data_IF_637644702308
#
_entry.id   IF_637644702308
#
_cell.length_a   1.000
_cell.length_b   1.000
_cell.length_c   1.000
_cell.angle_alpha   90.00
_cell.angle_beta   90.00
_cell.angle_gamma   90.00
#
_symmetry.space_group_name_H-M   'P 1'
#
loop_
_entity.id
_entity.type
_entity.pdbx_description
1 polymer ?
#
# COMPACT_ATOMS: atom_id res chain seq x y z
N UNK A 1 -15.39 20.89 -11.78
CA UNK A 1 -15.89 19.96 -10.76
C UNK A 1 -16.81 19.73 -10.26
N UNK A 2 -17.42 18.23 -10.17
CA UNK A 2 -19.11 17.95 -10.29
C UNK A 2 -18.79 17.82 -8.24
N UNK A 3 -20.37 17.86 -7.88
CA UNK A 3 -20.10 17.29 -6.17
C UNK A 3 -19.95 16.74 -5.76
N UNK A 4 -20.10 15.60 -6.73
CA UNK A 4 -19.60 14.01 -6.34
C UNK A 4 -17.49 14.18 -6.37
N UNK A 5 -16.74 14.73 -7.20
CA UNK A 5 -15.98 14.62 -6.98
C UNK A 5 -15.29 15.73 -5.79
N UNK A 6 -15.83 16.44 -5.29
CA UNK A 6 -15.67 17.08 -3.64
C UNK A 6 -15.67 16.49 -2.87
N UNK A 7 -16.84 15.86 -2.75
CA UNK A 7 -17.13 14.84 -1.43
C UNK A 7 -15.64 13.49 -1.34
N UNK A 8 -15.73 13.20 -2.60
CA UNK A 8 -14.25 12.39 -2.36
C UNK A 8 -13.07 13.07 -2.03
N UNK A 9 -12.65 14.28 -2.51
CA UNK A 9 -11.68 14.87 -2.13
C UNK A 9 -11.52 14.92 -0.72
N UNK A 10 -12.91 15.35 0.11
CA UNK A 10 -13.13 15.71 1.63
C UNK A 10 -13.08 14.19 2.10
N UNK A 11 -13.30 13.35 1.77
CA UNK A 11 -13.07 12.02 2.51
C UNK A 11 -11.52 11.40 2.77
N UNK A 12 -10.99 12.06 0.94
CA UNK A 12 -9.09 11.29 1.28
C UNK A 12 -8.62 12.70 2.32
N UNK A 13 -9.05 13.79 2.14
CA UNK A 13 -8.51 14.82 3.20
C UNK A 13 -8.99 14.08 4.78
N UNK A 14 -9.97 13.78 4.58
CA UNK A 14 -10.42 13.44 6.36
C UNK A 14 -9.25 11.84 6.75
N UNK A 15 -9.43 11.32 6.11
CA UNK A 15 -8.57 10.01 5.72
C UNK A 15 -7.04 10.39 6.13
N UNK A 16 -6.37 11.25 5.30
CA UNK A 16 -5.57 12.17 5.58
C UNK A 16 -5.08 12.70 7.09
N UNK A 17 -6.11 13.33 7.45
CA UNK A 17 -6.09 14.35 8.89
C UNK A 17 -5.88 12.83 9.61
N UNK A 18 -6.80 11.69 9.35
CA UNK A 18 -6.70 10.63 10.57
C UNK A 18 -5.83 10.08 10.57
N UNK A 19 -4.70 9.98 9.17
CA UNK A 19 -3.30 8.98 9.37
C UNK A 19 -2.60 10.10 10.37
N UNK A 20 -2.59 11.24 10.37
CA UNK A 20 -1.90 12.16 10.82
C UNK A 20 -2.70 12.31 12.59
N UNK A 21 -3.94 12.56 12.60
CA UNK A 21 -3.90 12.39 14.39
C UNK A 21 -3.73 11.18 14.51
N UNK A 22 -3.72 9.99 14.06
CA UNK A 22 -3.32 8.56 14.70
C UNK A 22 -1.71 8.35 14.70
N UNK A 23 -1.01 9.18 13.87
CA UNK A 23 0.55 9.44 14.59
C UNK A 23 0.66 10.36 15.28
N UNK A 24 0.13 11.22 15.76
CA UNK A 24 0.67 12.36 16.84
C UNK A 24 0.13 12.39 18.21
N UNK A 25 -1.10 11.59 17.96
CA UNK A 25 -2.22 11.89 19.54
C UNK A 25 -2.12 10.96 20.88
N UNK A 26 -0.66 10.41 20.70
CA UNK A 26 -0.07 9.08 21.78
C UNK A 26 0.77 9.73 22.62
N UNK A 27 1.03 10.34 23.92
CA UNK A 27 2.04 10.63 24.45
C UNK A 27 3.05 10.12 24.42
N UNK A 28 4.06 11.10 24.22
CA UNK A 28 5.66 10.43 24.29
C UNK A 28 5.97 9.82 25.61
N UNK A 29 6.29 8.23 25.17
CA UNK A 29 6.64 7.82 26.65
C UNK A 29 8.52 8.20 26.45
N UNK A 30 8.42 8.14 27.60
CA UNK A 30 9.93 8.46 28.34
C UNK A 30 10.61 8.08 27.19
N UNK A 31 12.05 8.52 27.27
CA UNK A 31 13.04 7.95 26.24
C UNK A 31 13.92 6.76 27.17
N UNK A 32 13.64 5.29 26.65
CA UNK A 32 14.49 4.29 27.22
C UNK A 32 16.02 5.20 26.83
N UNK A 33 17.07 5.39 27.80
CA UNK A 33 18.21 5.83 27.59
C UNK A 33 18.73 4.23 27.43
N UNK A 34 18.63 4.06 26.50
CA UNK A 34 19.84 2.66 26.20
C UNK A 34 21.43 3.67 25.93
N UNK A 35 22.05 3.06 26.90
CA UNK A 35 23.52 3.94 27.00
C UNK A 35 24.33 3.64 25.63
N UNK A 36 24.31 4.91 25.13
CA UNK A 36 25.22 4.71 23.63
C UNK A 36 26.28 5.31 23.71
N UNK A 37 27.85 4.71 24.37
CA UNK A 37 28.92 4.86 24.18
C UNK A 37 29.80 5.06 23.18
N UNK A 38 29.66 6.06 23.04
CA UNK A 38 30.24 6.72 21.09
C UNK A 38 29.42 7.17 20.31
N UNK A 39 29.72 8.78 20.46
CA UNK A 39 29.43 9.83 19.47
C UNK A 39 30.06 9.32 18.06
N UNK A 40 29.38 9.18 16.99
CA UNK A 40 30.39 9.42 15.68
C UNK A 40 30.30 10.71 15.19
N UNK A 41 31.42 11.22 15.20
CA UNK A 41 31.71 12.41 14.49
C UNK A 41 30.87 12.31 12.58
N UNK A 42 30.60 13.58 12.36
CA UNK A 42 29.63 13.78 11.34
C UNK A 42 30.86 14.00 9.89
N UNK A 43 31.79 13.17 9.25
CA UNK A 43 32.00 13.53 7.93
C UNK A 43 31.08 13.24 6.73
N UNK A 44 31.43 14.81 5.92
CA UNK A 44 30.75 14.05 4.36
C UNK A 44 31.18 13.24 4.04
N UNK A 45 30.24 12.09 3.80
CA UNK A 45 30.34 11.01 2.78
C UNK A 45 29.96 11.38 1.22
N UNK A 46 30.84 11.27 0.52
CA UNK A 46 30.38 11.77 -0.55
C UNK A 46 29.98 10.25 -1.25
N UNK A 47 28.85 10.58 -2.33
CA UNK A 47 28.11 9.62 -2.98
C UNK A 47 28.75 8.60 -3.96
N UNK A 48 28.75 7.62 -3.32
CA UNK A 48 28.69 5.28 -4.04
C UNK A 48 28.09 5.18 -3.60
N UNK A 49 27.50 3.92 -4.21
CA UNK A 49 26.09 3.31 -3.69
C UNK A 49 26.85 1.91 -3.61
N UNK A 50 26.56 1.54 -2.33
CA UNK A 50 26.34 -0.35 -2.70
C UNK A 50 25.45 -0.72 -2.69
N UNK A 51 25.09 -2.07 -3.86
CA UNK A 51 23.73 -2.65 -3.63
C UNK A 51 23.47 -3.66 -2.50
N UNK A 52 22.33 -3.40 -1.89
CA UNK A 52 21.87 -3.76 -0.93
C UNK A 52 20.90 -3.20 0.56
N UNK A 53 21.13 -1.91 0.27
CA UNK A 53 20.64 -1.42 1.56
C UNK A 53 18.62 -1.04 1.32
N UNK A 54 18.22 -0.88 2.53
CA UNK A 54 16.81 -0.45 2.24
C UNK A 54 17.00 1.00 2.72
N UNK A 55 16.35 1.68 1.72
CA UNK A 55 16.61 3.27 1.53
C UNK A 55 16.03 3.90 2.74
N UNK A 56 16.29 3.94 3.55
CA UNK A 56 15.34 5.47 4.82
C UNK A 56 15.42 6.64 4.30
N UNK A 57 14.97 7.12 3.65
CA UNK A 57 15.00 8.87 3.48
C UNK A 57 13.96 9.41 4.82
N UNK A 58 14.98 10.73 4.99
CA UNK A 58 14.64 11.95 5.33
C UNK A 58 14.75 12.99 4.18
N UNK A 59 13.78 13.98 4.10
CA UNK A 59 13.02 14.75 3.47
C UNK A 59 13.55 15.84 4.41
N UNK A 60 14.33 16.83 4.44
CA UNK A 60 14.65 17.61 5.32
C UNK A 60 13.63 19.25 4.65
N UNK A 61 12.75 19.49 5.05
CA UNK A 61 11.74 20.36 5.69
C UNK A 61 11.11 20.55 6.46
N UNK A 62 11.11 21.19 7.54
CA UNK A 62 11.17 21.45 8.91
C UNK A 62 10.00 19.74 9.42
N UNK A 63 10.42 18.79 9.00
CA UNK A 63 9.68 17.72 9.10
C UNK A 63 9.01 16.60 10.53
N UNK A 64 7.86 17.48 10.91
CA UNK A 64 7.27 17.02 11.86
C UNK A 64 6.97 15.42 11.54
N UNK A 65 6.96 14.77 10.55
CA UNK A 65 6.64 13.25 9.92
C UNK A 65 7.81 12.19 9.18
N UNK A 66 8.09 11.24 10.44
CA UNK A 66 9.02 10.37 9.51
C UNK A 66 8.49 9.43 8.62
N UNK A 67 8.78 8.94 7.80
CA UNK A 67 8.00 7.80 6.83
C UNK A 67 8.74 7.12 6.49
N UNK A 68 8.99 5.53 6.67
CA UNK A 68 9.43 4.47 6.36
C UNK A 68 8.92 3.75 4.85
N UNK A 69 9.88 3.51 4.11
CA UNK A 69 9.44 3.28 2.82
C UNK A 69 10.39 2.25 2.29
N UNK A 70 10.05 0.67 1.53
CA UNK A 70 10.75 -0.35 1.11
C UNK A 70 10.13 -0.63 0.16
N UNK A 71 10.72 -0.19 -1.21
CA UNK A 71 10.36 -0.49 -2.69
C UNK A 71 10.22 -1.74 -3.02
N UNK A 72 11.41 -2.56 -2.57
CA UNK A 72 11.84 -4.06 -2.47
C UNK A 72 11.13 -5.10 -1.43
N UNK A 73 11.33 -4.99 -0.48
CA UNK A 73 10.35 -6.00 0.59
C UNK A 73 9.94 -5.72 1.63
N UNK A 74 9.10 -6.02 2.22
CA UNK A 74 7.85 -5.54 3.42
C UNK A 74 9.15 -5.48 4.39
N UNK A 75 8.47 -4.61 4.78
CA UNK A 75 9.71 -4.24 6.72
C UNK A 75 9.53 -5.18 7.51
N UNK A 76 10.07 -6.32 7.90
CA UNK A 76 9.67 -6.80 8.87
C UNK A 76 9.21 -6.15 10.34
N UNK A 77 8.26 -6.87 11.49
CA UNK A 77 8.30 -6.45 12.47
C UNK A 77 9.42 -5.31 13.72
N UNK A 78 10.43 -6.55 13.31
CA UNK A 78 11.45 -6.10 14.23
C UNK A 78 12.23 -4.87 13.80
N UNK A 79 12.22 -4.58 12.36
CA UNK A 79 13.14 -3.34 11.77
C UNK A 79 11.75 -2.48 12.09
N UNK A 80 10.71 -2.45 11.90
CA UNK A 80 9.44 -1.48 12.52
C UNK A 80 9.68 -1.12 13.57
N UNK A 81 10.14 -1.68 14.38
CA UNK A 81 10.08 -1.51 16.03
C UNK A 81 11.84 -0.79 16.25
N UNK A 82 12.72 -1.18 15.86
CA UNK A 82 13.99 -0.69 16.02
C UNK A 82 14.11 0.88 15.64
N UNK A 83 13.87 1.14 13.88
CA UNK A 83 13.51 2.11 13.66
C UNK A 83 12.45 3.28 14.31
N UNK A 84 11.13 3.00 15.12
CA UNK A 84 10.58 3.66 15.93
C UNK A 84 10.61 4.25 17.09
N UNK A 85 12.05 3.25 17.79
CA UNK A 85 12.63 3.58 19.06
C UNK A 85 13.45 4.53 19.12
N UNK A 86 14.27 4.38 17.61
CA UNK A 86 15.72 5.41 17.38
C UNK A 86 14.79 7.08 17.14
N UNK A 87 14.01 7.00 16.05
CA UNK A 87 13.12 8.25 15.67
C UNK A 87 11.71 7.59 15.39
N UNK A 88 10.66 8.59 16.11
CA UNK A 88 9.25 8.20 15.76
C UNK A 88 8.61 8.24 14.32
N UNK A 89 8.36 6.65 13.80
CA UNK A 89 8.01 6.59 12.61
C UNK A 89 6.14 6.99 12.66
N UNK A 90 5.99 7.77 11.56
CA UNK A 90 4.53 8.54 11.75
C UNK A 90 3.89 7.72 10.81
N UNK A 91 4.15 7.17 9.47
CA UNK A 91 3.67 6.23 8.49
C UNK A 91 5.17 5.26 7.77
N UNK A 92 3.91 3.89 7.40
CA UNK A 92 4.55 3.42 6.70
C UNK A 92 4.12 3.29 5.46
N UNK A 93 4.87 3.34 4.31
CA UNK A 93 4.38 3.10 2.67
C UNK A 93 4.45 1.85 2.35
N UNK A 94 3.79 0.76 2.19
CA UNK A 94 4.50 -0.78 1.61
C UNK A 94 3.07 -0.92 0.98
N UNK A 95 3.21 -2.21 -0.01
CA UNK A 95 2.58 -2.83 -0.94
C UNK A 95 1.32 -3.44 0.00
N UNK A 96 0.21 -3.06 -0.42
CA UNK A 96 -0.81 -3.89 0.13
C UNK A 96 -2.28 -3.54 -0.87
N UNK A 97 -3.08 -4.62 -1.20
CA UNK A 97 -4.00 -5.05 -2.10
C UNK A 97 -4.93 -6.12 -1.88
N UNK A 98 -5.99 -6.00 -2.45
CA UNK A 98 -6.97 -7.23 -2.55
C UNK A 98 -5.94 -8.43 -3.52
N UNK A 99 -5.31 -8.14 -4.22
CA UNK A 99 -3.74 -8.85 -4.66
C UNK A 99 -2.61 -9.42 -4.10
N UNK A 100 -2.22 -8.64 -3.18
CA UNK A 100 -1.41 -8.68 -2.23
C UNK A 100 -1.18 -8.51 -0.78
N UNK A 101 -1.66 -9.43 -0.03
CA UNK A 101 -2.49 -9.16 1.74
C UNK A 101 -1.30 -9.96 3.14
N UNK A 102 -0.66 -9.82 2.59
CA UNK A 102 0.48 -10.16 3.31
C UNK A 102 1.11 -9.45 4.53
N UNK A 103 1.02 -8.41 4.29
CA UNK A 103 0.90 -7.07 5.34
C UNK A 103 -0.07 -7.15 6.77
N UNK A 104 -1.27 -7.92 5.96
CA UNK A 104 -2.35 -8.40 7.00
C UNK A 104 -1.46 -9.02 8.48
N UNK A 105 -0.83 -10.15 8.13
CA UNK A 105 -0.39 -11.21 9.40
C UNK A 105 0.69 -10.58 10.16
N UNK A 106 1.27 -9.62 10.18
CA UNK A 106 2.34 -9.35 11.10
C UNK A 106 2.60 -7.48 10.98
N UNK A 107 2.09 -7.00 9.67
CA UNK A 107 2.62 -5.64 9.89
C UNK A 107 1.68 -4.69 9.97
N UNK A 108 0.44 -4.91 9.87
CA UNK A 108 -0.65 -4.24 10.43
C UNK A 108 -0.81 -4.07 11.41
N UNK A 109 -0.65 -5.22 12.38
CA UNK A 109 -1.06 -5.43 13.87
C UNK A 109 0.20 -4.76 14.25
N UNK A 110 1.64 -4.68 14.01
CA UNK A 110 2.71 -4.03 14.61
C UNK A 110 2.26 -2.52 14.04
N UNK A 111 2.16 -2.09 13.46
CA UNK A 111 1.34 -0.97 12.85
C UNK A 111 0.57 -0.01 13.90
N UNK A 112 -0.63 -0.84 14.13
CA UNK A 112 -1.43 -0.66 14.97
C UNK A 112 -1.16 -0.45 16.75
N UNK A 113 -0.13 -1.60 17.10
CA UNK A 113 0.41 -1.74 18.43
C UNK A 113 1.20 -0.39 18.48
N UNK A 114 2.40 0.04 17.84
CA UNK A 114 3.00 1.47 17.42
C UNK A 114 1.97 2.97 17.06
N UNK A 115 0.91 2.77 17.16
CA UNK A 115 0.05 4.08 16.55
C UNK A 115 0.71 4.64 14.95
N UNK A 116 1.52 3.90 14.09
CA UNK A 116 1.98 3.90 12.96
C UNK A 116 0.83 3.81 11.69
N UNK A 117 0.93 5.03 10.80
CA UNK A 117 -0.13 4.81 9.58
C UNK A 117 0.15 4.06 8.42
N UNK A 118 -0.29 3.88 8.16
CA UNK A 118 -0.27 3.23 6.50
C UNK A 118 -0.43 3.33 5.29
N UNK A 119 0.23 3.88 4.67
CA UNK A 119 0.10 3.89 2.65
C UNK A 119 0.62 3.03 2.19
N UNK A 120 -0.47 2.17 1.46
CA UNK A 120 -0.58 0.92 0.22
C UNK A 120 -0.08 1.81 -1.04
N UNK A 121 0.70 1.02 -1.15
CA UNK A 121 1.70 1.42 -2.99
C UNK A 121 0.88 0.31 -3.68
N UNK A 122 1.00 0.27 -5.59
CA UNK A 122 0.05 -0.48 -6.17
C UNK A 122 -0.86 -0.95 -5.42
N UNK A 123 -2.37 -0.46 -4.89
CA UNK A 123 -3.21 -0.77 -4.50
C UNK A 123 -4.41 -1.39 -5.10
N UNK A 124 -4.42 -0.92 -6.59
CA UNK A 124 -5.31 -1.60 -7.88
C UNK A 124 -4.14 -2.45 -8.39
N UNK A 125 -3.56 -3.26 -7.28
CA UNK A 125 -2.94 -4.89 -8.21
C UNK A 125 -1.67 -4.55 -9.36
N UNK A 126 -1.69 -3.56 -9.80
CA UNK A 126 0.01 -2.41 -10.19
C UNK A 126 -1.55 -2.40 -12.27
N UNK A 127 -2.58 -2.53 -11.86
CA UNK A 127 -3.46 -2.37 -12.74
C UNK A 127 -4.90 -3.65 -13.05
N UNK A 128 -4.51 -4.65 -12.54
CA UNK A 128 -5.00 -6.15 -13.01
C UNK A 128 -6.63 -5.94 -12.26
N UNK A 129 -6.45 -5.05 -11.17
CA UNK A 129 -7.92 -4.92 -9.87
C UNK A 129 -8.77 -4.11 -10.56
N UNK A 130 -8.28 -3.20 -11.62
CA UNK A 130 -9.16 -2.03 -12.30
C UNK A 130 -10.22 -2.67 -13.39
N UNK A 131 -10.15 -3.89 -13.68
CA UNK A 131 -10.77 -4.78 -14.73
C UNK A 131 -10.29 -4.07 -16.60
N UNK A 132 -9.34 -3.37 -16.45
CA UNK A 132 -8.77 -3.37 -17.82
C UNK A 132 -8.09 -4.07 -18.28
N UNK A 133 -7.59 -4.92 -17.43
CA UNK A 133 -6.41 -6.20 -18.17
C UNK A 133 -7.48 -7.07 -18.11
N UNK A 134 -7.67 -7.81 -19.48
CA UNK A 134 -8.09 -9.09 -19.58
C UNK A 134 -6.88 -10.32 -20.05
N UNK A 135 -7.85 -11.96 -20.47
CA UNK A 135 -7.00 -12.63 -21.01
C UNK A 135 -5.78 -12.41 -22.14
N UNK A 136 -6.15 -10.96 -23.06
CA UNK A 136 -5.85 -11.21 -24.62
C UNK A 136 -4.88 -9.46 -24.26
N UNK A 137 -5.08 -8.67 -23.13
CA UNK A 137 -4.39 -7.74 -23.44
C UNK A 137 -2.66 -8.32 -23.46
N UNK A 138 -2.01 -7.61 -24.17
CA UNK A 138 -0.74 -7.00 -24.88
C UNK A 138 -0.04 -6.07 -23.99
N UNK A 139 0.91 -5.87 -23.18
CA UNK A 139 1.57 -4.60 -22.87
C UNK A 139 2.30 -4.25 -24.01
N UNK A 140 2.94 -2.99 -23.86
CA UNK A 140 4.13 -2.44 -24.39
C UNK A 140 5.37 -3.69 -24.08
N UNK A 141 6.05 -3.80 -25.01
CA UNK A 141 7.67 -4.17 -24.80
C UNK A 141 8.58 -3.88 -23.24
N UNK A 142 8.16 -2.25 -23.23
CA UNK A 142 9.15 -1.86 -22.05
C UNK A 142 8.40 -1.46 -20.78
N UNK A 143 7.11 -2.02 -20.65
CA UNK A 143 5.98 -2.31 -19.79
C UNK A 143 6.98 -3.48 -18.90
N UNK A 144 6.81 -2.89 -17.22
CA UNK A 144 7.32 -3.79 -16.30
C UNK A 144 6.75 -5.08 -16.42
N UNK A 145 5.49 -4.93 -16.06
CA UNK A 145 4.26 -6.24 -16.30
C UNK A 145 4.59 -7.34 -17.00
N UNK A 146 5.51 -7.09 -18.03
CA UNK A 146 5.68 -8.55 -19.12
C UNK A 146 7.02 -9.26 -18.13
N UNK A 147 8.18 -8.55 -17.21
CA UNK A 147 8.91 -9.65 -16.54
C UNK A 147 7.98 -9.81 -15.24
N UNK A 148 7.28 -9.53 -14.74
CA UNK A 148 6.38 -9.74 -13.54
C UNK A 148 5.46 -11.29 -13.43
N UNK A 149 6.08 -12.74 -12.73
CA UNK A 149 5.26 -13.56 -13.24
C UNK A 149 3.82 -13.76 -12.92
N UNK A 150 3.56 -12.87 -11.99
CA UNK A 150 1.83 -12.46 -12.15
C UNK A 150 1.17 -12.18 -13.23
N UNK A 151 1.76 -11.65 -14.22
CA UNK A 151 1.21 -10.95 -15.27
C UNK A 151 1.56 -12.06 -16.12
N UNK A 152 2.25 -13.59 -16.02
CA UNK A 152 2.28 -14.44 -17.61
C UNK A 152 0.86 -14.85 -17.48
N UNK A 153 0.79 -15.50 -19.05
CA UNK A 153 -0.49 -15.59 -19.56
C UNK A 153 -1.21 -16.73 -18.99
N UNK A 154 -0.99 -18.00 -18.49
CA UNK A 154 -1.69 -18.53 -17.33
C UNK A 154 -1.68 -18.08 -15.97
N UNK A 155 -1.23 -17.77 -15.59
CA UNK A 155 -0.98 -16.20 -13.85
C UNK A 155 -2.42 -15.56 -14.20
N UNK A 156 -2.11 -14.67 -15.10
CA UNK A 156 -2.80 -13.42 -15.38
C UNK A 156 -4.43 -14.28 -15.37
N UNK A 157 -4.51 -15.00 -16.37
CA UNK A 157 -5.65 -16.06 -16.60
C UNK A 157 -6.62 -15.84 -15.03
N UNK A 158 -5.71 -16.82 -14.52
CA UNK A 158 -5.91 -17.49 -13.08
C UNK A 158 -6.49 -16.38 -12.30
N UNK A 159 -5.46 -15.70 -12.32
CA UNK A 159 -5.93 -13.99 -11.55
C UNK A 159 -6.52 -13.18 -11.90
N UNK A 160 -7.51 -13.18 -12.98
CA UNK A 160 -9.12 -12.42 -13.48
C UNK A 160 -10.19 -13.32 -12.68
N UNK A 161 -9.75 -13.84 -11.70
CA UNK A 161 -11.36 -14.61 -10.63
C UNK A 161 -10.96 -13.23 -9.83
N UNK A 162 -10.10 -12.64 -9.24
CA UNK A 162 -10.28 -11.35 -8.62
C UNK A 162 -10.65 -9.84 -9.31
N UNK A 163 -10.76 -9.83 -10.30
CA UNK A 163 -11.81 -9.28 -11.55
C UNK A 163 -12.95 -9.35 -11.38
N UNK A 164 -12.97 -11.00 -11.71
CA UNK A 164 -14.48 -10.83 -11.48
C UNK A 164 -15.74 -10.69 -10.18
N UNK A 165 -14.71 -10.82 -9.10
CA UNK A 165 -15.44 -10.49 -7.64
C UNK A 165 -16.15 -9.21 -7.56
N UNK A 166 -14.81 -8.18 -7.87
CA UNK A 166 -14.72 -7.38 -7.93
C UNK A 166 -15.95 -6.09 -8.75
N UNK A 167 -15.64 -7.28 -10.29
CA UNK A 167 -17.28 -6.56 -11.31
C UNK A 167 -18.02 -7.05 -10.72
N UNK A 168 -19.17 -7.76 -10.22
CA UNK A 168 -20.11 -8.22 -9.19
C UNK A 168 -20.77 -7.59 -8.20
N UNK A 169 -19.75 -6.87 -7.49
CA UNK A 169 -20.00 -6.05 -6.45
C UNK A 169 -20.03 -4.63 -7.07
N UNK A 170 -19.57 -4.26 -8.17
CA UNK A 170 -19.49 -3.25 -8.48
C UNK A 170 -20.70 -2.61 -9.36
N UNK A 171 -20.97 -3.94 -10.02
CA UNK A 171 -22.34 -3.64 -10.70
C UNK A 171 -23.80 -3.35 -9.92
N UNK A 172 -23.44 -4.50 -8.36
CA UNK A 172 -24.99 -4.44 -7.24
C UNK A 172 -24.44 -2.95 -6.42
N UNK A 173 -23.19 -2.23 -6.95
CA UNK A 173 -23.58 -0.54 -6.46
C UNK A 173 -22.71 0.40 -7.07
N UNK A 174 -23.46 0.24 -8.40
CA UNK A 174 -23.51 1.32 -9.39
C UNK A 174 -21.50 2.33 -9.33
N UNK A 175 -20.82 1.22 -8.94
CA UNK A 175 -19.45 1.30 -8.86
C UNK A 175 -18.04 0.92 -10.52
N UNK A 176 -17.04 1.14 -10.43
CA UNK A 176 -16.02 1.12 -11.21
C UNK A 176 -15.14 -0.72 -10.28
N UNK A 177 -14.93 -1.50 -10.53
CA UNK A 177 -13.89 -2.94 -10.04
C UNK A 177 -13.03 -1.67 -9.02
N UNK A 178 -12.32 -0.74 -9.92
CA UNK A 178 -11.20 0.00 -9.26
C UNK A 178 -11.80 0.55 -7.57
N UNK A 179 -12.83 0.93 -8.06
CA UNK A 179 -13.47 1.93 -6.43
C UNK A 179 -13.69 1.07 -6.10
N UNK A 180 -14.56 -0.25 -6.02
CA UNK A 180 -14.39 -1.88 -4.91
C UNK A 180 -13.33 -1.87 -4.24
N UNK A 181 -12.23 -2.24 -4.75
CA UNK A 181 -10.93 -2.19 -4.36
C UNK A 181 -10.21 -1.13 -3.45
N UNK A 182 -10.14 0.04 -3.81
CA UNK A 182 -10.13 1.00 -2.84
C UNK A 182 -10.89 1.69 -1.82
N UNK A 183 -12.31 1.38 -2.08
CA UNK A 183 -12.95 1.53 -0.97
C UNK A 183 -13.03 0.26 -0.03
N UNK A 184 -12.64 -1.09 -0.35
CA UNK A 184 -12.03 -2.12 0.73
C UNK A 184 -11.07 -2.07 1.41
N UNK A 185 -9.96 -1.49 0.71
CA UNK A 185 -8.39 -0.83 1.41
C UNK A 185 -9.04 0.23 2.59
N UNK A 186 -9.55 1.24 1.95
CA UNK A 186 -10.20 2.33 3.20
C UNK A 186 -10.80 1.96 4.39
N UNK A 187 -11.68 0.79 4.20
CA UNK A 187 -12.58 -0.14 5.37
C UNK A 187 -11.57 -0.76 5.98
N UNK A 188 -10.50 -0.97 6.11
CA UNK A 188 -9.55 -1.96 6.74
C UNK A 188 -9.38 -1.35 7.90
N UNK A 189 -8.29 -0.06 8.11
CA UNK A 189 -8.30 0.41 9.38
C UNK A 189 -8.83 2.05 9.04
N UNK A 190 -8.54 2.60 9.81
CA UNK A 190 -9.40 4.11 9.87
C UNK A 190 -8.19 5.13 9.32
N UNK A 191 -6.49 4.19 9.85
CA UNK A 191 -5.34 5.14 9.34
C UNK A 191 -4.67 4.04 8.36
N UNK A 192 -5.32 3.58 7.44
CA UNK A 192 -4.93 3.20 5.78
C UNK A 192 -5.56 3.94 4.77
N UNK A 193 -4.49 4.98 4.01
CA UNK A 193 -4.89 5.64 3.12
C UNK A 193 -3.75 5.33 1.77
N UNK A 194 -4.32 4.65 0.84
CA UNK A 194 -3.94 4.25 -0.58
C UNK A 194 -3.47 5.46 -1.44
N UNK A 195 -2.23 5.08 -2.04
CA UNK A 195 -1.58 5.77 -2.60
C UNK A 195 -2.13 5.46 -4.42
N UNK A 196 -3.23 5.62 -4.87
CA UNK A 196 -4.12 5.36 -6.39
C UNK A 196 -2.95 6.30 -7.02
N UNK A 197 -1.79 5.29 -8.22
CA UNK A 197 -1.28 6.47 -8.97
C UNK A 197 -1.95 6.45 -10.26
N UNK A 198 -2.24 7.66 -10.81
CA UNK A 198 -2.22 7.75 -12.05
C UNK A 198 -2.28 9.21 -13.03
N UNK A 199 -2.10 9.62 -14.61
CA UNK A 199 -1.21 10.57 -15.16
C UNK A 199 -2.96 11.19 -16.15
N UNK A 200 -3.92 10.20 -15.86
CA UNK A 200 -4.85 10.71 -16.27
C UNK A 200 -6.28 11.37 -15.38
N UNK A 201 -6.72 12.80 -15.66
CA UNK A 201 -7.88 13.35 -14.90
C UNK A 201 -8.93 12.75 -14.65
N UNK A 202 -9.62 11.76 -15.54
CA UNK A 202 -10.57 11.00 -15.50
C UNK A 202 -10.61 9.66 -14.82
N UNK A 203 -9.60 9.12 -14.78
CA UNK A 203 -9.42 8.00 -13.61
C UNK A 203 -8.96 9.00 -12.30
N UNK A 204 -8.61 9.87 -11.99
CA UNK A 204 -8.47 10.18 -10.68
C UNK A 204 -9.67 10.71 -10.29
N UNK A 205 -10.45 11.31 -10.80
CA UNK A 205 -12.04 11.20 -10.80
C UNK A 205 -12.80 10.09 -10.29
N UNK A 206 -12.49 9.12 -11.37
CA UNK A 206 -12.95 7.71 -10.84
C UNK A 206 -12.15 6.99 -8.82
N UNK A 207 -11.03 7.17 -9.57
CA UNK A 207 -10.36 6.91 -8.10
C UNK A 207 -10.80 7.64 -6.70
N UNK A 208 -11.60 9.11 -6.76
CA UNK A 208 -11.87 9.69 -5.75
C UNK A 208 -13.24 9.36 -5.47
N UNK A 209 -13.92 8.95 -6.64
CA UNK A 209 -15.26 7.93 -6.32
C UNK A 209 -14.69 7.13 -5.19
N UNK A 210 -14.04 6.20 -5.31
CA UNK A 210 -14.32 5.09 -4.57
C UNK A 210 -14.44 5.24 -2.88
N UNK A 211 -14.03 6.89 -2.27
CA UNK A 211 -14.16 6.97 -1.02
C UNK A 211 -15.50 7.59 -0.96
N UNK A 212 -16.30 7.59 -1.87
CA UNK A 212 -17.73 8.32 -1.68
C UNK A 212 -18.40 6.86 -0.69
N UNK A 213 -17.79 5.75 -1.79
CA UNK A 213 -18.50 4.01 -1.46
C UNK A 213 -18.14 3.72 -0.18
N UNK A 214 -19.73 3.39 0.35
CA UNK A 214 -19.35 2.58 1.60
C UNK A 214 -19.87 1.06 1.72
N UNK A 215 -18.79 0.38 1.73
CA UNK A 215 -18.96 -1.24 2.12
C UNK A 215 -19.73 -1.90 3.10
N UNK A 216 -20.88 -2.50 3.36
CA UNK A 216 -21.49 -3.21 4.53
C UNK A 216 -20.73 -4.57 5.04
N UNK A 217 -20.78 -4.53 5.76
CA UNK A 217 -20.25 -5.02 6.78
C UNK A 217 -20.42 -7.19 5.94
N UNK A 218 -21.67 -7.05 4.76
CA UNK A 218 -21.72 -7.95 4.16
C UNK A 218 -20.97 -8.17 3.21
N UNK A 219 -20.96 -7.01 2.31
CA UNK A 219 -19.67 -6.49 1.45
C UNK A 219 -18.38 -7.24 1.53
N UNK A 220 -18.43 -6.59 2.65
CA UNK A 220 -16.75 -7.04 3.35
C UNK A 220 -16.28 -8.70 3.57
N UNK A 221 -16.88 -9.10 4.03
CA UNK A 221 -17.35 -11.02 4.12
C UNK A 221 -17.31 -11.28 2.87
N UNK A 222 -18.15 -10.65 1.96
CA UNK A 222 -17.98 -11.58 0.44
C UNK A 222 -16.99 -11.74 -0.23
N UNK A 223 -16.37 -10.14 0.06
CA UNK A 223 -14.77 -9.87 -0.71
C UNK A 223 -14.01 -11.13 0.07
N UNK A 224 -13.73 -11.11 1.66
CA UNK A 224 -12.94 -11.59 1.77
C UNK A 224 -13.15 -13.41 1.49
N UNK A 225 -14.59 -13.99 1.68
CA UNK A 225 -14.84 -15.15 1.47
C UNK A 225 -14.16 -15.76 0.23
N UNK A 226 -14.27 -15.00 -0.97
CA UNK A 226 -14.21 -14.88 -2.63
C UNK A 226 -12.82 -15.16 -2.71
N UNK A 227 -12.00 -14.01 -1.86
CA UNK A 227 -10.48 -13.49 -1.89
C UNK A 227 -9.70 -14.75 -1.71
N UNK A 228 -9.96 -15.52 -0.80
CA UNK A 228 -9.60 -17.16 0.40
C UNK A 228 -9.70 -17.85 -0.66
N UNK A 229 -10.85 -18.18 -1.48
CA UNK A 229 -10.71 -18.88 -2.86
C UNK A 229 -9.89 -19.23 -3.83
N UNK A 230 -9.66 -17.44 -3.87
CA UNK A 230 -8.66 -17.59 -5.20
C UNK A 230 -7.58 -17.89 -5.29
N UNK A 231 -6.78 -18.62 -6.06
CA UNK A 231 -5.15 -19.16 -5.82
C UNK A 231 -4.58 -18.32 -6.41
N UNK A 232 -3.58 -17.74 -6.24
CA UNK A 232 -2.85 -16.77 -6.45
C UNK A 232 -1.71 -17.76 -7.31
N UNK A 233 -1.51 -17.02 -8.81
CA UNK A 233 -1.02 -17.64 -9.30
C UNK A 233 0.59 -16.60 -9.79
N UNK A 234 1.75 -17.46 -9.95
CA UNK A 234 2.62 -16.40 -10.61
C UNK A 234 2.86 -15.44 -9.27
N UNK A 235 5.01 -15.77 -8.93
CA UNK A 235 5.72 -14.75 -7.75
C UNK A 235 5.25 -13.59 -8.41
N UNK A 236 5.40 -12.82 -6.94
CA UNK A 236 5.33 -11.35 -6.34
C UNK A 236 6.18 -10.55 -7.80
N UNK A 237 7.22 -10.99 -7.45
CA UNK A 237 8.44 -10.45 -8.11
C UNK A 237 9.11 -11.49 -9.13
N UNK A 238 9.85 -11.07 -10.34
CA UNK A 238 10.82 -11.86 -11.14
C UNK A 238 12.00 -12.34 -9.99
N UNK A 239 12.56 -13.72 -9.89
CA UNK A 239 13.34 -14.18 -9.10
C UNK A 239 14.85 -13.36 -8.98
N UNK A 240 15.10 -12.67 -9.74
CA UNK A 240 16.25 -11.85 -9.19
C UNK A 240 15.87 -10.63 -8.32
N UNK A 241 14.67 -10.38 -8.37
CA UNK A 241 14.26 -8.93 -7.86
C UNK A 241 13.69 -9.86 -6.37
N UNK A 242 13.09 -10.98 -6.49
CA UNK A 242 12.38 -12.03 -5.31
C UNK A 242 13.82 -12.04 -3.81
N UNK A 243 15.27 -12.31 -4.58
CA UNK A 243 16.32 -12.84 -3.82
C UNK A 243 16.91 -11.66 -3.14
N UNK A 244 16.34 -10.03 -3.78
CA UNK A 244 16.47 -8.62 -3.00
C UNK A 244 15.62 -9.11 -1.80
N UNK A 245 14.72 -9.34 -1.69
CA UNK A 245 13.60 -9.02 -0.58
C UNK A 245 14.17 -10.17 0.77
N UNK A 246 14.89 -9.51 1.42
CA UNK A 246 15.95 -9.89 2.80
C UNK A 246 14.95 -11.14 3.82
N UNK A 247 14.69 -12.54 2.85
CA UNK A 247 14.47 -13.50 3.76
C UNK A 247 15.48 -14.65 2.99
#
# INVERSE_FOLDING_TARGET
MTAESAAGIGLLARSATTLARFANDRPARTPYLVDAGRRPEMTEATNTKPAGTSKVESTSYDARAWAATSATSPLAPATIRRAHAVQRVTALQSEYSLWWREPEAEVIPTLEELGIGFVPFSPLGKGLLTGAIDEKTTSDKTDFRNVVPRFAPEARKANLAFVEMLRRIAEAKGATPAQIALAWLLAQKPWIVPIPGTTKLHRLGENLGAAGLTLSPEDLREIDEVSAKVTLHGARYPEHLQKLVGR
#
